data_IF_300434794676
#
_entry.id   IF_300434794676
#
_cell.length_a   1.000
_cell.length_b   1.000
_cell.length_c   1.000
_cell.angle_alpha   90.00
_cell.angle_beta   90.00
_cell.angle_gamma   90.00
#
_symmetry.space_group_name_H-M   'P 1'
#
loop_
_entity.id
_entity.type
_entity.pdbx_description
1 polymer ?
#
# COMPACT_ATOMS: atom_id res chain seq x y z
N UNK A 1 -24.10 12.01 -2.31
CA UNK A 1 -23.80 11.16 -3.71
C UNK A 1 -22.62 10.70 -3.21
N UNK A 2 -22.30 9.32 -3.45
CA UNK A 2 -20.54 8.89 -2.91
C UNK A 2 -19.63 9.36 -4.33
N UNK A 3 -18.95 10.23 -4.10
CA UNK A 3 -18.03 10.40 -5.43
C UNK A 3 -17.27 8.96 -5.50
N UNK A 4 -17.58 8.33 -6.58
CA UNK A 4 -17.04 6.87 -6.72
C UNK A 4 -15.74 7.68 -7.44
N UNK A 5 -14.57 7.58 -6.67
CA UNK A 5 -13.36 7.07 -6.85
C UNK A 5 -12.87 6.22 -8.10
N UNK A 6 -11.98 6.61 -9.12
CA UNK A 6 -12.10 6.24 -10.37
C UNK A 6 -10.46 5.07 -10.11
N UNK A 7 -11.25 3.97 -10.50
CA UNK A 7 -10.28 2.95 -9.68
C UNK A 7 -8.70 3.03 -10.14
N UNK A 8 -8.31 3.95 -10.90
CA UNK A 8 -7.21 4.02 -11.46
C UNK A 8 -6.17 5.47 -10.23
N UNK A 9 -7.29 6.14 -9.83
CA UNK A 9 -6.82 6.80 -9.27
C UNK A 9 -6.51 6.15 -7.75
N UNK A 10 -7.33 5.86 -7.41
CA UNK A 10 -7.48 4.60 -6.03
C UNK A 10 -5.70 3.32 -6.12
N UNK A 11 -6.00 2.92 -7.25
CA UNK A 11 -4.42 1.96 -7.67
C UNK A 11 -3.44 2.57 -7.54
N UNK A 12 -3.14 4.19 -7.79
CA UNK A 12 -1.79 5.18 -8.14
C UNK A 12 -1.74 5.05 -6.54
N UNK A 13 -3.21 6.02 -5.65
CA UNK A 13 -2.80 6.02 -4.58
C UNK A 13 -2.30 5.03 -3.22
N UNK A 14 -2.58 4.22 -3.43
CA UNK A 14 -2.28 2.68 -2.97
C UNK A 14 -1.10 2.68 -3.26
N UNK A 15 -0.17 2.23 -4.42
CA UNK A 15 1.40 2.14 -4.82
C UNK A 15 1.76 3.66 -3.91
N UNK A 16 1.94 4.74 -3.90
CA UNK A 16 2.15 5.57 -3.07
C UNK A 16 2.43 5.35 -1.67
N UNK A 17 0.95 5.17 -1.33
CA UNK A 17 1.00 4.67 0.38
C UNK A 17 1.94 3.80 0.32
N UNK A 18 1.96 2.54 -0.33
CA UNK A 18 3.06 1.20 -0.09
C UNK A 18 4.55 1.83 -0.31
N UNK A 19 4.70 2.45 -1.14
CA UNK A 19 6.29 3.08 -0.71
C UNK A 19 6.69 4.20 0.30
N UNK A 20 5.98 5.35 0.92
CA UNK A 20 6.06 5.80 1.68
C UNK A 20 5.87 4.63 3.27
N UNK A 21 5.24 3.67 3.12
CA UNK A 21 5.49 2.60 4.09
C UNK A 21 6.83 2.20 3.99
N UNK A 22 6.94 1.41 2.79
CA UNK A 22 8.53 1.10 2.94
C UNK A 22 9.43 1.85 3.04
N UNK A 23 8.93 3.12 3.08
CA UNK A 23 10.11 4.03 3.38
C UNK A 23 10.80 4.77 4.73
N UNK A 24 9.31 4.46 5.34
CA UNK A 24 9.42 4.66 6.79
C UNK A 24 10.14 3.28 7.64
N UNK A 25 10.02 2.04 7.21
CA UNK A 25 10.43 1.03 8.16
C UNK A 25 11.95 0.76 7.62
N UNK A 26 12.32 0.96 6.42
CA UNK A 26 14.01 0.65 6.11
C UNK A 26 14.81 2.26 6.58
N UNK A 27 14.43 2.98 6.67
CA UNK A 27 14.56 4.40 7.31
C UNK A 27 14.63 3.84 9.18
N UNK A 28 13.51 3.08 9.69
CA UNK A 28 13.47 3.16 11.06
C UNK A 28 14.36 2.25 11.29
N UNK A 29 14.95 1.07 10.51
CA UNK A 29 16.02 0.43 10.73
C UNK A 29 17.33 0.88 10.99
N UNK A 30 17.52 1.70 10.23
CA UNK A 30 19.36 2.21 9.90
C UNK A 30 19.66 3.54 11.14
N UNK A 31 18.11 4.20 11.37
CA UNK A 31 18.10 4.93 12.29
C UNK A 31 17.37 4.59 13.94
N UNK A 32 17.28 3.42 13.71
CA UNK A 32 17.20 3.18 15.40
C UNK A 32 17.81 3.56 16.57
N UNK A 33 18.84 3.64 16.60
CA UNK A 33 19.89 4.21 17.78
C UNK A 33 19.95 5.88 17.74
N UNK A 34 19.28 6.51 17.01
CA UNK A 34 19.52 8.14 16.73
C UNK A 34 18.32 8.40 18.06
N UNK A 35 16.96 7.48 17.86
CA UNK A 35 15.81 7.71 18.89
C UNK A 35 16.05 7.29 20.61
N UNK A 36 15.13 7.85 21.19
CA UNK A 36 14.46 7.55 22.36
C UNK A 36 14.29 6.58 22.71
N UNK A 37 13.90 5.40 24.04
CA UNK A 37 13.53 4.19 24.46
C UNK A 37 12.22 4.36 23.72
N UNK A 38 11.60 3.36 23.79
CA UNK A 38 10.08 3.28 23.27
C UNK A 38 9.17 3.98 21.82
N UNK A 39 10.07 5.08 21.43
CA UNK A 39 10.57 5.99 20.14
C UNK A 39 10.01 4.75 19.20
N UNK A 40 10.34 4.23 18.89
CA UNK A 40 10.73 2.91 17.93
C UNK A 40 9.49 2.23 17.57
N UNK A 41 9.39 1.46 18.89
CA UNK A 41 7.60 0.97 19.46
C UNK A 41 6.75 1.56 18.61
N UNK A 42 6.52 2.87 19.38
CA UNK A 42 5.58 3.92 18.74
C UNK A 42 5.45 3.95 17.25
N UNK A 43 6.63 3.59 16.39
CA UNK A 43 6.53 4.24 15.10
C UNK A 43 6.06 2.52 14.62
N UNK A 44 6.62 1.66 14.87
CA UNK A 44 6.64 0.46 14.47
C UNK A 44 5.04 -0.04 14.38
N UNK A 45 4.39 0.21 16.20
CA UNK A 45 2.46 0.35 16.33
C UNK A 45 2.18 1.02 14.95
N UNK A 46 2.68 2.44 15.32
CA UNK A 46 1.65 3.18 13.36
C UNK A 46 1.91 2.77 12.11
N UNK A 47 2.68 2.06 11.91
CA UNK A 47 3.11 1.30 10.90
C UNK A 47 2.43 0.19 10.34
N UNK A 48 2.16 -0.82 11.88
CA UNK A 48 1.16 -1.66 11.63
C UNK A 48 -0.46 -1.20 11.45
N UNK A 49 -0.53 0.01 11.72
CA UNK A 49 -1.81 0.33 11.29
C UNK A 49 -2.12 0.88 10.30
N UNK A 50 -0.96 1.36 9.71
CA UNK A 50 -0.90 1.89 8.28
C UNK A 50 -0.90 0.91 7.23
N UNK A 51 -0.16 -0.47 7.63
CA UNK A 51 0.04 -1.84 7.13
C UNK A 51 -1.48 -2.38 6.63
N UNK A 52 -2.29 -2.37 7.47
CA UNK A 52 -3.65 -2.87 7.92
C UNK A 52 -4.70 -2.34 7.26
N UNK A 53 -4.46 -1.15 6.96
CA UNK A 53 -5.67 0.07 6.32
C UNK A 53 -5.12 0.07 5.10
N UNK A 54 -4.11 0.09 4.61
CA UNK A 54 -3.08 -0.21 3.07
C UNK A 54 -3.74 -1.82 2.49
N UNK A 55 -3.96 -2.91 2.93
CA UNK A 55 -4.21 -3.96 2.90
C UNK A 55 -5.53 -4.49 2.85
N UNK A 56 -6.69 -3.60 3.86
CA UNK A 56 -7.99 -3.69 3.64
C UNK A 56 -8.40 -2.82 2.54
N UNK A 57 -7.83 -1.24 1.89
CA UNK A 57 -8.13 -1.14 0.95
C UNK A 57 -7.62 -1.78 -0.78
N UNK A 58 -6.61 -2.12 -0.50
CA UNK A 58 -6.42 -3.10 -1.38
C UNK A 58 -7.18 -4.21 -1.55
N UNK A 59 -7.56 -4.80 -0.63
CA UNK A 59 -8.37 -5.79 -0.79
C UNK A 59 -9.57 -5.66 -1.51
N UNK A 60 -10.75 -4.84 -1.07
CA UNK A 60 -11.30 -4.03 -1.26
C UNK A 60 -10.88 -3.76 -2.95
N UNK A 61 -10.39 -2.76 -3.52
CA UNK A 61 -9.87 -2.44 -4.93
C UNK A 61 -9.73 -3.43 -5.73
N UNK A 62 -8.89 -4.41 -4.91
CA UNK A 62 -8.83 -6.09 -6.01
C UNK A 62 -10.54 -6.38 -6.10
N UNK A 63 -11.05 -6.67 -4.96
CA UNK A 63 -12.41 -7.23 -5.46
C UNK A 63 -13.25 -6.22 -6.43
N UNK A 64 -13.04 -4.97 -6.50
CA UNK A 64 -13.83 -4.35 -7.81
C UNK A 64 -12.61 -4.39 -9.34
N UNK A 65 -11.75 -4.74 -8.90
CA UNK A 65 -11.12 -4.78 -10.33
C UNK A 65 -11.26 -6.36 -10.82
N UNK A 66 -11.42 -6.98 -9.98
CA UNK A 66 -11.69 -8.58 -10.21
C UNK A 66 -13.18 -9.17 -11.19
N UNK A 67 -13.86 -7.91 -11.61
CA UNK A 67 -15.16 -7.97 -12.07
C UNK A 67 -14.68 -7.49 -13.60
N UNK A 68 -13.60 -6.89 -13.62
CA UNK A 68 -12.63 -6.08 -14.74
C UNK A 68 -12.40 -7.10 -15.80
N UNK A 69 -12.51 -7.04 -17.19
CA UNK A 69 -11.94 -7.81 -18.04
C UNK A 69 -10.39 -7.41 -17.95
N UNK A 70 -9.53 -8.64 -17.62
CA UNK A 70 -8.32 -8.41 -17.63
C UNK A 70 -7.50 -7.67 -18.47
N UNK A 71 -7.77 -7.32 -19.62
CA UNK A 71 -7.31 -6.65 -20.90
C UNK A 71 -7.73 -4.98 -20.77
N UNK A 72 -8.58 -5.09 -19.97
CA UNK A 72 -8.79 -3.50 -20.00
C UNK A 72 -7.86 -2.75 -19.19
N UNK A 73 -7.74 -1.86 -19.86
CA UNK A 73 -6.56 -0.44 -19.25
C UNK A 73 -7.58 0.00 -18.15
N UNK A 74 -7.27 0.65 -17.19
CA UNK A 74 -7.76 1.38 -16.03
C UNK A 74 -6.55 2.42 -16.50
N UNK A 75 -7.64 3.96 -16.29
CA UNK A 75 -7.18 5.26 -17.27
C UNK A 75 -7.11 6.34 -16.34
N UNK A 76 -6.94 7.17 -15.87
CA UNK A 76 -6.64 8.45 -15.63
C UNK A 76 -7.70 9.04 -15.50
N UNK A 77 -8.59 10.44 -15.14
CA UNK A 77 -9.06 11.20 -15.24
C UNK A 77 -8.35 12.98 -15.90
N UNK A 78 -7.28 12.28 -15.59
CA UNK A 78 -6.31 14.17 -15.99
C UNK A 78 -6.30 14.38 -17.86
N UNK A 79 -6.82 15.81 -17.77
CA UNK A 79 -7.06 15.96 -19.06
C UNK A 79 -5.64 16.69 -19.69
N UNK A 80 -4.54 15.66 -19.99
CA UNK A 80 -3.16 15.58 -20.29
C UNK A 80 -2.22 15.09 -20.43
N UNK A 81 -2.74 13.55 -19.79
CA UNK A 81 -1.56 12.96 -20.54
C UNK A 81 -2.36 11.27 -20.49
N UNK A 82 -2.27 9.91 -21.09
CA UNK A 82 -3.17 8.99 -21.30
C UNK A 82 -1.90 8.28 -20.47
N UNK A 83 -1.88 8.38 -19.01
CA UNK A 83 -1.82 7.30 -18.70
C UNK A 83 -2.64 6.04 -18.27
N UNK A 84 -2.13 5.23 -18.56
CA UNK A 84 -2.91 3.76 -18.57
C UNK A 84 -2.62 2.51 -17.86
N UNK A 85 -3.15 1.69 -17.19
CA UNK A 85 -2.72 0.49 -16.99
C UNK A 85 -3.31 -0.74 -17.02
N UNK A 86 -2.93 -1.95 -17.70
CA UNK A 86 -3.51 -2.51 -17.40
C UNK A 86 -4.40 -3.67 -16.44
N UNK A 87 -5.50 -3.74 -16.61
CA UNK A 87 -6.40 -3.75 -14.87
C UNK A 87 -5.35 -5.38 -14.62
N UNK A 88 -4.82 -6.22 -15.57
CA UNK A 88 -4.23 -7.58 -14.82
C UNK A 88 -3.03 -6.75 -14.29
N UNK A 89 -1.95 -6.29 -14.63
CA UNK A 89 -0.49 -5.61 -14.47
C UNK A 89 -1.04 -4.79 -12.70
N UNK A 90 -2.02 -3.80 -12.82
CA UNK A 90 -2.40 -3.31 -11.29
C UNK A 90 -3.20 -4.66 -10.76
N UNK A 91 -3.94 -5.46 -10.78
CA UNK A 91 -3.89 -6.57 -9.41
C UNK A 91 -2.81 -7.03 -9.30
N UNK A 92 -1.74 -7.77 -10.45
CA UNK A 92 -0.52 -8.00 -10.24
C UNK A 92 0.36 -7.45 -9.13
N UNK A 93 0.26 -5.76 -8.81
CA UNK A 93 0.98 -5.39 -8.81
C UNK A 93 0.33 -5.24 -7.06
N UNK A 94 -0.54 -5.26 -6.95
CA UNK A 94 -1.00 -5.05 -5.67
C UNK A 94 -1.15 -5.82 -4.96
N UNK A 95 -1.21 -7.78 -5.34
CA UNK A 95 -1.27 -8.67 -4.88
C UNK A 95 0.42 -8.83 -4.05
N UNK A 96 1.37 -8.53 -5.36
CA UNK A 96 2.92 -8.75 -5.00
C UNK A 96 3.44 -7.22 -3.18
N UNK A 97 2.59 -6.05 -3.45
CA UNK A 97 2.47 -5.11 -2.76
C UNK A 97 1.71 -5.71 -1.16
N UNK A 98 0.49 -6.28 -1.04
CA UNK A 98 0.18 -6.68 -0.25
C UNK A 98 1.05 -8.22 0.57
N UNK A 99 1.49 -8.93 -0.05
CA UNK A 99 2.46 -10.27 -0.06
C UNK A 99 3.13 -9.74 0.93
N UNK A 100 4.49 -8.40 0.54
CA UNK A 100 5.61 -8.00 0.89
C UNK A 100 5.39 -7.31 2.47
N UNK A 101 3.99 -6.15 2.46
CA UNK A 101 3.75 -5.57 3.55
C UNK A 101 3.13 -6.32 4.51
N UNK A 102 2.58 -7.76 4.14
CA UNK A 102 2.35 -8.58 5.59
C UNK A 102 3.64 -9.06 5.75
N UNK A 103 4.68 -9.34 5.27
CA UNK A 103 6.14 -9.90 5.79
C UNK A 103 6.53 -8.89 6.92
N UNK A 104 6.57 -7.27 6.30
CA UNK A 104 6.80 -6.56 7.01
C UNK A 104 5.87 -6.71 8.43
N UNK A 105 4.89 -6.84 7.95
CA UNK A 105 3.67 -6.49 9.27
C UNK A 105 4.31 -7.67 10.60
N UNK A 106 4.63 -8.98 9.79
CA UNK A 106 5.07 -9.98 10.67
C UNK A 106 6.55 -9.76 11.28
N UNK A 107 7.57 -9.24 10.60
CA UNK A 107 9.01 -9.10 11.61
C UNK A 107 8.46 -7.57 12.27
N UNK A 108 7.70 -6.56 12.04
CA UNK A 108 7.64 -5.85 13.30
C UNK A 108 6.43 -6.06 14.74
N UNK A 109 5.75 -7.39 14.30
CA UNK A 109 5.03 -8.32 15.32
C UNK A 109 5.97 -8.66 16.45
N UNK A 110 7.19 -9.18 15.48
CA UNK A 110 8.22 -10.13 16.33
C UNK A 110 8.91 -9.07 16.98
N UNK A 111 8.99 -7.96 16.38
CA UNK A 111 10.04 -6.49 17.13
C UNK A 111 9.37 -6.26 18.24
N UNK A 112 8.36 -6.01 18.20
CA UNK A 112 7.08 -5.42 19.25
C UNK A 112 6.93 -6.12 19.92
N UNK A 113 6.66 -7.58 20.09
CA UNK A 113 6.71 -8.60 21.33
C UNK A 113 7.86 -9.27 21.88
N UNK A 114 9.06 -8.80 21.70
CA UNK A 114 9.94 -9.16 22.41
C UNK A 114 10.39 -8.17 23.65
#
# INVERSE_FOLDING_TARGET
MSKTTNPYEQYKSLIEEFDYILDIYERSQTEEKKYPPGFMKYIYERMLKNINSFVNKAGILKSQLSNFDPSLRLRSSAIGGDSSILCDDALQKLNNSIERLEDYRDKIDTIISK
#
